data_IF_937099027956
#
_entry.id   IF_937099027956
#
_cell.length_a   1.000
_cell.length_b   1.000
_cell.length_c   1.000
_cell.angle_alpha   90.00
_cell.angle_beta   90.00
_cell.angle_gamma   90.00
#
_symmetry.space_group_name_H-M   'P 1'
#
loop_
_entity.id
_entity.type
_entity.pdbx_description
1 polymer ?
#
# COMPACT_ATOMS: atom_id res chain seq x y z
N UNK A 1 11.72 9.57 -5.44
CA UNK A 1 12.53 10.54 -4.44
C UNK A 1 12.45 12.12 -5.24
N UNK A 2 13.21 11.92 -6.67
CA UNK A 2 13.08 13.49 -7.59
C UNK A 2 11.81 14.36 -7.95
N UNK A 3 11.08 13.61 -7.57
CA UNK A 3 9.48 14.32 -7.43
C UNK A 3 9.51 15.20 -6.19
N UNK A 4 10.00 15.24 -5.08
CA UNK A 4 10.03 15.74 -3.99
C UNK A 4 11.24 16.62 -3.45
N UNK A 5 11.98 16.95 -4.65
CA UNK A 5 12.83 17.93 -4.51
C UNK A 5 12.86 19.40 -4.72
N UNK A 6 12.61 20.29 -3.30
CA UNK A 6 12.78 21.88 -4.13
C UNK A 6 10.94 21.96 -3.81
N UNK A 7 9.77 21.01 -2.99
CA UNK A 7 8.83 21.31 -3.21
C UNK A 7 8.24 21.17 -1.47
N UNK A 8 7.50 22.46 -1.10
CA UNK A 8 7.55 22.70 0.31
C UNK A 8 6.23 21.27 0.29
N UNK A 9 5.56 20.82 -0.13
CA UNK A 9 5.33 19.75 0.33
C UNK A 9 5.36 18.21 -0.45
N UNK A 10 4.95 17.28 0.23
CA UNK A 10 5.57 16.13 -0.43
C UNK A 10 3.99 15.73 -1.68
N UNK A 11 4.05 15.34 -2.64
CA UNK A 11 2.95 14.91 -3.44
C UNK A 11 3.21 13.79 -4.38
N UNK A 12 3.12 12.95 -4.89
CA UNK A 12 3.60 12.04 -6.53
C UNK A 12 2.76 12.01 -7.02
N UNK A 13 3.33 12.06 -8.41
CA UNK A 13 2.86 11.79 -9.49
C UNK A 13 1.96 10.68 -9.34
N UNK A 14 0.87 10.23 -9.70
CA UNK A 14 0.05 8.86 -9.86
C UNK A 14 0.85 7.82 -10.32
N UNK A 15 0.93 6.54 -9.24
CA UNK A 15 2.05 5.84 -9.70
C UNK A 15 1.12 4.21 -9.35
N UNK A 16 1.61 3.43 -10.28
CA UNK A 16 1.38 2.39 -10.08
C UNK A 16 2.46 1.20 -9.98
N UNK A 17 2.85 0.52 -8.81
CA UNK A 17 3.67 -0.68 -8.73
C UNK A 17 3.18 -1.27 -8.78
N UNK A 18 3.90 -2.80 -10.04
CA UNK A 18 3.81 -3.78 -10.57
C UNK A 18 5.06 -4.73 -10.32
N UNK A 19 4.59 -6.32 -9.98
CA UNK A 19 5.28 -7.13 -9.77
C UNK A 19 4.56 -8.20 -8.63
N UNK A 20 5.40 -9.43 -8.89
CA UNK A 20 4.76 -10.78 -8.55
C UNK A 20 4.54 -10.68 -6.97
N UNK A 21 3.07 -11.27 -6.44
CA UNK A 21 2.85 -11.13 -5.10
C UNK A 21 3.45 -11.27 -4.29
N UNK A 22 3.62 -10.84 -3.03
CA UNK A 22 4.66 -11.01 -1.99
C UNK A 22 5.88 -10.32 -2.38
N UNK A 23 5.94 -9.93 -3.51
CA UNK A 23 7.25 -8.92 -4.00
C UNK A 23 7.23 -7.66 -2.51
N UNK A 24 6.12 -7.23 -1.75
CA UNK A 24 6.74 -5.89 -0.74
C UNK A 24 6.08 -4.88 -1.20
N UNK A 25 5.21 -4.71 -2.39
CA UNK A 25 4.60 -3.75 -3.50
C UNK A 25 3.75 -2.86 -1.98
N UNK A 26 3.02 -3.18 -1.47
CA UNK A 26 2.06 -2.42 -0.74
C UNK A 26 2.87 -1.85 0.27
N UNK A 27 3.96 -2.54 1.31
CA UNK A 27 4.74 -2.44 2.03
C UNK A 27 5.46 -1.45 1.74
N UNK A 28 6.25 -1.08 0.66
CA UNK A 28 7.21 0.00 0.38
C UNK A 28 6.45 1.07 0.42
N UNK A 29 5.04 1.49 0.00
CA UNK A 29 4.50 2.90 -0.13
C UNK A 29 4.29 3.10 1.42
N UNK A 30 3.66 1.79 2.14
CA UNK A 30 3.36 2.09 3.61
C UNK A 30 4.78 2.67 4.16
N UNK A 31 5.92 2.63 3.93
CA UNK A 31 7.18 2.66 4.47
C UNK A 31 7.35 4.01 3.83
N UNK A 32 7.21 4.31 2.75
CA UNK A 32 7.38 5.51 2.06
C UNK A 32 6.30 6.66 2.91
N UNK A 33 4.88 6.36 3.21
CA UNK A 33 4.00 7.28 4.00
C UNK A 33 5.03 7.62 5.42
N UNK A 34 5.10 6.76 5.93
CA UNK A 34 5.56 6.63 7.37
C UNK A 34 6.80 7.74 7.32
N UNK A 35 7.68 7.40 6.72
CA UNK A 35 9.16 8.18 6.46
C UNK A 35 8.96 9.95 6.57
N UNK A 36 7.81 10.17 5.18
CA UNK A 36 7.74 11.50 5.16
C UNK A 36 6.31 12.08 5.86
N UNK A 37 6.26 11.52 6.61
CA UNK A 37 4.87 12.07 7.72
C UNK A 37 4.05 11.71 7.28
N UNK A 38 3.31 11.33 6.26
CA UNK A 38 2.17 11.72 5.52
C UNK A 38 1.17 10.55 5.61
N UNK A 39 0.04 10.78 6.29
CA UNK A 39 -1.53 10.06 6.12
C UNK A 39 -1.29 9.04 5.44
N UNK A 40 -1.72 7.73 5.43
CA UNK A 40 -1.83 6.51 4.82
C UNK A 40 -3.58 6.52 4.77
N UNK A 41 -4.13 6.68 3.82
CA UNK A 41 -5.70 6.05 3.36
C UNK A 41 -5.33 4.35 2.65
N UNK A 42 -5.43 3.60 3.05
CA UNK A 42 -5.56 2.38 1.91
C UNK A 42 -6.76 1.90 1.58
N UNK A 43 -6.92 1.37 0.39
CA UNK A 43 -8.13 0.97 -0.27
C UNK A 43 -7.86 -0.22 -0.71
N UNK A 44 -8.75 -1.17 -0.63
CA UNK A 44 -8.84 -2.72 -1.40
C UNK A 44 -9.31 -2.63 -2.43
N UNK A 45 -9.13 -2.51 -4.02
CA UNK A 45 -9.69 -3.01 -4.78
C UNK A 45 -10.50 -4.26 -5.50
N UNK A 46 -10.34 -5.52 -4.34
CA UNK A 46 -11.39 -6.42 -3.96
C UNK A 46 -12.31 -6.19 -3.23
N UNK A 47 -12.47 -5.18 -2.45
CA UNK A 47 -13.33 -5.23 -1.89
C UNK A 47 -14.05 -3.67 -1.95
N UNK A 48 -13.50 -2.67 -2.33
CA UNK A 48 -13.99 -1.40 -2.65
C UNK A 48 -14.69 -1.36 -4.07
N UNK A 49 -15.82 -0.51 -3.89
CA UNK A 49 -16.07 -0.25 -5.62
C UNK A 49 -16.20 1.22 -5.78
N UNK A 50 -16.63 1.47 -7.10
CA UNK A 50 -16.39 2.97 -7.35
C UNK A 50 -17.07 3.93 -6.40
N UNK A 51 -18.40 3.51 -5.93
CA UNK A 51 -19.22 3.96 -4.84
C UNK A 51 -18.54 4.05 -3.80
N UNK A 52 -17.53 3.31 -3.21
CA UNK A 52 -17.14 3.69 -1.75
C UNK A 52 -15.71 4.79 -2.14
N UNK A 53 -15.05 4.70 -3.07
CA UNK A 53 -14.16 5.10 -3.69
C UNK A 53 -14.50 6.84 -3.68
N UNK A 54 -15.60 6.84 -4.60
CA UNK A 54 -16.08 8.19 -5.12
C UNK A 54 -17.06 8.95 -4.10
N UNK A 55 -17.33 8.45 -3.04
CA UNK A 55 -18.67 8.46 -2.00
C UNK A 55 -19.74 8.53 -3.15
N UNK A 56 -20.83 8.56 -1.43
CA UNK A 56 -22.34 8.12 -1.82
C UNK A 56 -22.79 9.77 -1.78
N UNK A 57 -24.12 9.63 -2.62
CA UNK A 57 -24.66 10.68 -2.52
C UNK A 57 -25.55 10.55 -0.90
N UNK A 58 -25.66 12.05 -0.71
CA UNK A 58 -25.91 12.90 0.49
C UNK A 58 -28.08 11.98 0.80
N UNK A 59 -28.33 11.72 -0.38
CA UNK A 59 -29.48 11.41 -0.43
C UNK A 59 -29.91 9.81 0.25
N UNK A 60 -28.84 9.02 0.20
CA UNK A 60 -29.13 7.96 0.95
C UNK A 60 -28.71 8.22 2.48
N UNK A 61 -29.46 6.68 2.60
CA UNK A 61 -29.36 6.65 4.88
C UNK A 61 -27.78 6.42 4.52
N UNK A 62 -26.85 6.14 3.71
CA UNK A 62 -26.06 5.24 3.92
C UNK A 62 -24.81 6.36 3.02
N UNK A 63 -24.67 7.45 3.01
CA UNK A 63 -24.40 8.68 2.39
C UNK A 63 -23.07 8.80 3.40
N UNK A 64 -21.75 8.70 2.29
CA UNK A 64 -20.57 9.29 3.01
C UNK A 64 -19.59 9.59 1.69
N UNK A 65 -18.69 10.53 2.39
CA UNK A 65 -17.68 11.27 1.48
C UNK A 65 -16.87 10.63 0.87
N UNK A 66 -16.44 10.96 -0.21
CA UNK A 66 -15.28 10.16 -0.98
C UNK A 66 -14.16 9.92 -0.28
N UNK A 67 -13.85 8.72 -0.22
CA UNK A 67 -11.90 8.65 0.58
C UNK A 67 -11.22 9.66 0.18
N UNK A 68 -11.05 10.25 -0.43
CA UNK A 68 -9.51 11.25 -0.21
C UNK A 68 -9.87 12.19 0.37
N UNK A 69 -11.18 12.79 0.94
CA UNK A 69 -12.22 13.91 1.78
C UNK A 69 -12.00 13.35 2.57
N UNK A 70 -12.26 11.88 3.37
CA UNK A 70 -12.09 10.52 4.27
C UNK A 70 -10.48 11.23 5.15
N UNK A 71 -9.92 10.51 3.65
CA UNK A 71 -8.10 10.64 4.22
C UNK A 71 -7.62 12.25 4.30
N UNK A 72 -7.89 13.30 4.13
CA UNK A 72 -7.57 14.44 4.67
C UNK A 72 -8.16 14.46 5.91
N UNK A 73 -9.56 14.50 5.67
CA UNK A 73 -10.08 14.94 7.61
C UNK A 73 -9.37 14.08 8.75
N UNK A 74 -9.22 12.65 8.46
CA UNK A 74 -8.36 11.59 9.12
C UNK A 74 -6.91 12.05 9.76
N UNK A 75 -6.06 12.33 8.81
CA UNK A 75 -4.81 12.99 8.23
C UNK A 75 -4.32 14.49 9.22
N UNK A 76 -5.54 15.32 9.05
CA UNK A 76 -5.67 16.86 9.40
C UNK A 76 -4.63 17.23 8.27
N UNK A 77 -3.93 16.67 6.89
CA UNK A 77 -3.18 17.30 5.83
C UNK A 77 -3.73 16.88 5.34
N UNK A 78 -3.63 18.23 3.59
CA UNK A 78 -4.05 18.36 2.18
C UNK A 78 -3.84 16.95 1.29
N UNK A 79 -2.55 16.41 1.92
CA UNK A 79 -1.47 15.59 1.06
C UNK A 79 -1.19 14.18 1.52
N UNK A 80 -2.52 13.56 2.08
CA UNK A 80 -2.39 11.81 2.21
C UNK A 80 -1.92 11.23 1.16
N UNK A 81 -1.38 10.03 1.70
CA UNK A 81 -1.38 9.24 0.62
C UNK A 81 -2.17 8.01 0.45
N UNK A 82 -2.65 7.83 -0.67
CA UNK A 82 -3.99 7.22 -0.98
C UNK A 82 -2.80 5.92 -1.73
N UNK A 83 -3.42 4.68 -1.11
CA UNK A 83 -2.73 3.19 -1.51
C UNK A 83 -4.13 2.72 -2.35
N UNK A 84 -3.75 2.44 -3.66
CA UNK A 84 -4.93 1.52 -3.87
C UNK A 84 -4.61 -0.14 -4.21
N UNK A 85 -4.45 -1.18 -3.61
CA UNK A 85 -3.96 -2.44 -3.37
C UNK A 85 -4.18 -2.92 -4.27
N UNK A 86 -4.14 -4.38 -5.02
CA UNK A 86 -4.65 -4.79 -5.98
C UNK A 86 -5.26 -4.62 -7.22
N UNK A 87 -4.93 -3.50 -7.63
CA UNK A 87 -6.33 -2.43 -8.69
C UNK A 87 -6.25 -3.64 -9.48
N UNK A 88 -5.59 -4.73 -10.03
CA UNK A 88 -5.90 -5.43 -11.20
C UNK A 88 -7.15 -6.28 -11.24
N UNK A 89 -7.49 -6.59 -9.75
CA UNK A 89 -8.45 -6.94 -8.92
C UNK A 89 -9.95 -6.55 -8.75
N UNK A 90 -9.64 -5.49 -9.32
CA UNK A 90 -10.73 -4.64 -9.44
C UNK A 90 -12.22 -4.95 -9.89
N UNK A 91 -13.29 -5.42 -8.69
CA UNK A 91 -14.56 -5.55 -9.77
C UNK A 91 -15.02 -5.18 -10.96
N UNK A 92 -15.44 -5.47 -12.22
CA UNK A 92 -15.80 -4.71 -13.30
C UNK A 92 -17.21 -4.74 -13.60
N UNK A 93 -18.22 -5.02 -12.54
CA UNK A 93 -19.70 -5.27 -12.78
C UNK A 93 -19.56 -3.52 -11.88
N UNK A 94 -20.68 -3.24 -13.09
CA UNK A 94 -21.42 -1.75 -12.89
C UNK A 94 -22.11 -1.62 -11.87
N UNK A 95 -22.69 -2.43 -10.94
CA UNK A 95 -23.56 -2.76 -10.01
C UNK A 95 -23.58 -1.52 -9.04
N UNK A 96 -22.20 -1.09 -8.23
CA UNK A 96 -22.21 -0.45 -7.39
C UNK A 96 -20.71 0.77 -8.11
N UNK A 97 -20.67 0.60 -9.20
CA UNK A 97 -19.64 1.67 -10.27
C UNK A 97 -18.15 0.86 -10.19
N UNK A 98 -18.05 1.10 -11.23
CA UNK A 98 -16.29 0.77 -11.59
C UNK A 98 -15.21 1.34 -10.57
N UNK A 99 -14.29 0.90 -9.68
CA UNK A 99 -13.13 1.54 -8.70
C UNK A 99 -12.77 2.17 -10.03
N UNK A 100 -12.26 2.36 -11.27
CA UNK A 100 -11.48 3.20 -12.15
C UNK A 100 -12.41 4.14 -12.76
N UNK A 101 -13.62 4.14 -12.76
CA UNK A 101 -14.47 5.26 -13.09
C UNK A 101 -14.68 6.17 -12.09
N UNK A 102 -14.62 5.84 -10.98
CA UNK A 102 -14.26 6.99 -10.03
C UNK A 102 -12.99 7.63 -9.79
N UNK A 103 -11.78 6.30 -9.89
CA UNK A 103 -11.09 7.03 -9.42
C UNK A 103 -9.94 8.03 -10.96
N UNK A 104 -10.59 7.58 -12.13
CA UNK A 104 -9.94 8.40 -13.29
C UNK A 104 -10.12 10.31 -13.29
N UNK A 105 -10.88 10.80 -12.41
CA UNK A 105 -11.20 12.18 -12.54
C UNK A 105 -10.60 12.66 -11.32
N UNK A 106 -10.21 12.30 -9.95
CA UNK A 106 -8.98 11.77 -9.03
C UNK A 106 -7.99 12.36 -9.69
N UNK A 107 -7.54 11.40 -10.52
CA UNK A 107 -5.97 11.26 -11.39
C UNK A 107 -6.13 12.81 -11.65
N UNK A 108 -6.81 13.29 -12.46
CA UNK A 108 -6.64 14.36 -13.57
C UNK A 108 -6.43 15.95 -12.54
N UNK A 109 -5.10 16.58 -12.35
CA UNK A 109 -5.01 17.42 -11.95
C UNK A 109 -6.51 18.91 -11.80
N UNK A 110 -6.76 19.21 -13.01
CA UNK A 110 -8.05 20.11 -12.91
C UNK A 110 -9.50 19.55 -12.71
N UNK A 111 -9.44 18.01 -12.49
CA UNK A 111 -11.07 17.53 -12.07
C UNK A 111 -10.61 17.44 -10.71
N UNK A 112 -9.35 17.02 -10.41
CA UNK A 112 -9.40 16.92 -8.57
C UNK A 112 -9.35 18.27 -7.63
N UNK A 113 -8.41 19.41 -8.47
CA UNK A 113 -8.84 21.04 -8.09
C UNK A 113 -10.10 20.86 -7.53
N UNK A 114 -11.17 20.67 -8.37
CA UNK A 114 -12.78 20.68 -8.30
C UNK A 114 -13.76 19.61 -8.31
N UNK A 115 -13.31 18.43 -7.46
CA UNK A 115 -14.13 17.74 -7.02
C UNK A 115 -15.11 17.81 -6.86
N UNK A 116 -16.19 17.38 -7.41
CA UNK A 116 -17.91 16.93 -7.02
C UNK A 116 -17.70 16.04 -6.23
N UNK A 117 -17.94 16.34 -4.82
CA UNK A 117 -18.17 15.02 -3.66
C UNK A 117 -19.84 14.96 -3.59
N UNK A 118 -20.35 13.78 -4.10
CA UNK A 118 -21.70 13.64 -3.79
C UNK A 118 -22.55 13.50 -2.40
N UNK A 119 -21.57 13.49 -1.72
CA UNK A 119 -21.93 13.03 0.05
C UNK A 119 -22.29 15.46 0.52
N UNK A 120 -21.29 15.75 0.14
CA UNK A 120 -21.01 17.19 0.45
C UNK A 120 -22.16 18.13 -0.79
N UNK A 121 -22.11 17.62 -1.68
CA UNK A 121 -22.90 18.12 -2.85
C UNK A 121 -22.24 19.55 -2.83
N UNK A 122 -20.54 20.02 -2.94
CA UNK A 122 -19.64 20.81 -3.09
C UNK A 122 -18.89 20.60 -3.71
N UNK A 123 -17.65 21.50 -4.23
CA UNK A 123 -16.63 21.10 -4.70
C UNK A 123 -15.86 21.46 -3.74
N UNK A 124 -14.45 20.50 -3.86
CA UNK A 124 -13.42 20.01 -2.65
C UNK A 124 -12.42 19.57 -3.56
N UNK A 125 -11.17 20.53 -3.10
CA UNK A 125 -9.67 20.15 -3.66
C UNK A 125 -9.01 19.19 -2.92
N UNK A 126 -9.22 18.25 -4.09
CA UNK A 126 -8.62 16.80 -3.75
C UNK A 126 -7.06 16.92 -4.13
N UNK A 127 -6.89 18.31 -5.34
CA UNK A 127 -5.14 17.74 -6.74
C UNK A 127 -3.98 17.63 -5.40
N UNK A 128 -3.57 17.72 -4.30
CA UNK A 128 -2.66 17.28 -3.37
C UNK A 128 -2.61 16.22 -2.90
N UNK A 129 -3.32 15.16 -3.22
CA UNK A 129 -3.77 13.75 -2.44
C UNK A 129 -2.51 13.06 -3.89
N UNK A 130 -1.94 12.28 -3.03
CA UNK A 130 -0.88 11.31 -3.88
C UNK A 130 -1.60 9.76 -3.96
N UNK A 131 -1.31 9.41 -4.91
CA UNK A 131 -1.96 8.30 -5.38
C UNK A 131 -0.99 7.19 -5.92
N UNK A 132 -0.96 6.28 -5.14
CA UNK A 132 -0.14 4.78 -5.39
C UNK A 132 -0.85 3.77 -5.21
N UNK A 133 -1.01 3.01 -6.50
CA UNK A 133 -1.68 1.51 -7.14
C UNK A 133 -0.46 0.67 -6.56
N UNK A 134 -1.32 -0.81 -6.42
CA UNK A 134 -0.20 -1.81 -6.57
C UNK A 134 -1.03 -2.66 -7.56
N UNK A 135 -0.37 -3.69 -8.62
CA UNK A 135 -1.05 -4.46 -9.26
C UNK A 135 0.17 -5.91 -9.83
N UNK A 136 -0.38 -6.77 -9.55
CA UNK A 136 0.56 -8.11 -10.50
C UNK A 136 0.99 -8.12 -11.32
N UNK A 137 -0.37 -7.45 -12.19
CA UNK A 137 0.21 -7.36 -13.77
C UNK A 137 -0.77 -6.16 -14.45
N UNK A 138 -0.65 -5.79 -15.45
CA UNK A 138 -1.62 -4.43 -15.86
C UNK A 138 -2.15 -4.84 -16.73
N UNK A 139 -2.38 -5.89 -17.59
CA UNK A 139 -3.08 -6.91 -18.60
C UNK A 139 -4.86 -6.16 -18.54
N UNK A 140 -5.30 -6.31 -16.86
CA UNK A 140 -6.59 -6.47 -16.97
C UNK A 140 -7.06 -4.83 -16.74
N UNK A 141 -6.32 -3.81 -16.65
CA UNK A 141 -6.20 -2.06 -16.05
C UNK A 141 -6.83 -2.15 -17.86
N UNK A 142 -7.71 -0.74 -17.61
CA UNK A 142 -8.07 -0.32 -18.92
C UNK A 142 -7.15 0.96 -19.29
N UNK A 143 -6.61 1.17 -20.57
CA UNK A 143 -6.24 2.12 -21.43
C UNK A 143 -5.94 3.31 -20.73
N UNK A 144 -7.31 4.00 -20.13
CA UNK A 144 -7.05 5.51 -19.86
C UNK A 144 -6.42 5.63 -18.52
N UNK A 145 -6.64 4.46 -17.51
CA UNK A 145 -6.38 4.62 -16.09
C UNK A 145 -4.29 4.31 -16.40
N UNK A 146 -4.18 3.65 -17.16
CA UNK A 146 -2.46 3.61 -17.34
C UNK A 146 -1.96 4.67 -18.14
N UNK A 147 -2.52 5.55 -18.60
CA UNK A 147 -2.39 6.72 -19.48
C UNK A 147 -1.96 7.90 -18.02
N UNK A 148 -2.95 7.50 -17.20
CA UNK A 148 -2.56 8.49 -15.81
C UNK A 148 -1.73 8.30 -14.89
N UNK A 149 -1.37 6.80 -15.01
CA UNK A 149 -0.16 6.40 -14.53
C UNK A 149 0.98 5.86 -14.55
N UNK A 150 1.87 6.25 -13.99
CA UNK A 150 3.45 5.89 -13.92
C UNK A 150 3.61 4.30 -13.49
N UNK A 151 4.05 3.88 -14.41
CA UNK A 151 4.07 2.22 -14.15
C UNK A 151 5.56 1.72 -13.41
N UNK A 152 5.74 1.59 -12.81
CA UNK A 152 7.11 1.28 -12.08
C UNK A 152 7.09 -0.01 -11.70
N UNK A 153 7.92 -0.93 -12.24
CA UNK A 153 8.41 -2.42 -12.23
C UNK A 153 9.22 -2.99 -10.78
N UNK A 154 8.51 -3.77 -9.73
CA UNK A 154 9.32 -4.15 -8.57
C UNK A 154 9.45 -5.60 -8.79
N UNK A 155 10.83 -5.51 -9.00
CA UNK A 155 11.04 -7.27 -9.27
C UNK A 155 11.00 -8.06 -8.02
N UNK A 156 10.88 -9.20 -8.03
CA UNK A 156 10.60 -10.00 -6.90
C UNK A 156 12.54 -9.95 -6.32
N UNK A 157 12.30 -10.04 -4.79
CA UNK A 157 13.39 -10.57 -4.31
C UNK A 157 14.05 -11.39 -4.53
N UNK A 158 15.98 -11.01 -4.32
CA UNK A 158 16.86 -12.10 -5.36
C UNK A 158 16.93 -12.65 -3.62
N UNK A 159 17.65 -13.81 -3.66
CA UNK A 159 18.71 -14.64 -2.68
C UNK A 159 19.86 -13.98 -1.73
N UNK A 160 20.36 -13.02 -3.09
CA UNK A 160 21.93 -11.89 -2.36
C UNK A 160 20.78 -11.06 -1.15
N UNK A 161 19.48 -10.66 -1.47
CA UNK A 161 18.55 -9.79 -0.60
C UNK A 161 18.29 -10.42 0.63
N UNK A 162 18.83 -11.74 1.03
CA UNK A 162 17.83 -11.92 2.32
C UNK A 162 18.55 -11.20 3.65
N UNK A 163 19.79 -11.31 3.75
CA UNK A 163 20.27 -10.28 4.95
C UNK A 163 19.50 -9.04 5.32
N UNK A 164 19.51 -8.19 4.00
CA UNK A 164 18.93 -6.77 4.15
C UNK A 164 17.36 -7.01 4.39
N UNK A 165 16.63 -7.97 4.17
CA UNK A 165 15.48 -8.34 4.35
C UNK A 165 15.21 -8.61 5.71
N UNK A 166 16.33 -9.81 6.94
CA UNK A 166 16.28 -10.50 7.74
C UNK A 166 15.99 -8.92 9.45
N UNK A 167 16.38 -7.93 9.03
CA UNK A 167 16.53 -7.06 10.03
C UNK A 167 14.84 -5.95 10.15
N UNK A 168 14.69 -5.88 8.93
CA UNK A 168 12.72 -4.96 8.74
C UNK A 168 12.37 -6.26 9.18
N UNK A 169 12.00 -7.78 8.85
CA UNK A 169 11.34 -8.84 9.33
C UNK A 169 11.51 -9.12 10.64
N UNK A 170 12.11 -9.03 11.60
CA UNK A 170 12.33 -9.40 12.52
C UNK A 170 11.75 -7.95 13.75
N UNK A 171 12.11 -7.18 13.23
CA UNK A 171 11.60 -5.62 13.61
C UNK A 171 9.93 -5.63 13.35
N UNK A 172 9.53 -6.20 12.35
CA UNK A 172 8.08 -6.28 12.27
C UNK A 172 7.55 -7.04 12.59
N UNK A 173 7.84 -8.32 13.16
CA UNK A 173 8.00 -9.85 14.25
C UNK A 173 7.60 -9.49 15.67
N UNK A 174 8.65 -8.30 15.69
CA UNK A 174 8.50 -7.86 17.13
C UNK A 174 7.20 -6.74 17.44
N UNK A 175 7.21 -5.87 16.35
CA UNK A 175 5.92 -4.86 16.05
C UNK A 175 4.47 -5.85 16.52
N UNK A 176 4.51 -6.46 15.93
CA UNK A 176 3.27 -7.71 15.81
C UNK A 176 2.77 -8.12 16.83
N UNK A 177 3.92 -8.55 17.99
CA UNK A 177 3.70 -8.90 18.77
C UNK A 177 3.98 -8.23 20.21
N UNK A 178 3.76 -6.25 19.75
CA UNK A 178 3.80 -5.60 20.76
C UNK A 178 5.28 -5.76 21.98
N UNK A 179 6.25 -6.01 21.02
CA UNK A 179 7.82 -6.04 21.61
C UNK A 179 8.37 -5.15 21.14
N UNK A 180 10.00 -4.65 21.62
CA UNK A 180 10.78 -4.41 20.61
C UNK A 180 11.74 -5.52 20.54
N UNK A 181 12.63 -4.94 19.09
CA UNK A 181 13.71 -6.08 18.48
C UNK A 181 14.46 -6.68 19.02
N UNK A 182 14.85 -6.26 20.25
CA UNK A 182 15.85 -6.75 21.05
C UNK A 182 15.28 -7.92 22.03
N UNK A 183 13.89 -8.50 22.12
CA UNK A 183 13.33 -8.91 22.76
C UNK A 183 12.77 -10.29 21.91
N UNK A 184 12.94 -10.16 20.47
CA UNK A 184 13.13 -11.35 19.77
C UNK A 184 14.19 -12.24 19.73
N UNK A 185 14.39 -13.49 19.89
CA UNK A 185 15.28 -14.62 19.42
C UNK A 185 16.34 -13.86 18.64
N UNK A 186 17.20 -13.97 18.93
CA UNK A 186 18.44 -13.49 17.50
C UNK A 186 18.53 -14.53 16.34
N UNK A 187 18.58 -14.36 15.29
CA UNK A 187 19.09 -15.12 14.42
C UNK A 187 20.47 -15.04 14.13
N UNK A 188 21.08 -16.36 14.44
CA UNK A 188 22.43 -16.16 14.79
C UNK A 188 23.13 -16.88 13.47
N UNK A 189 24.14 -17.41 13.12
CA UNK A 189 24.71 -17.81 12.30
C UNK A 189 24.28 -18.81 11.41
N UNK A 190 23.64 -19.91 12.15
CA UNK A 190 23.32 -21.19 11.79
C UNK A 190 21.39 -20.75 11.21
N UNK A 191 21.13 -20.42 12.04
CA UNK A 191 19.80 -19.68 11.39
C UNK A 191 20.10 -19.01 10.47
N UNK A 192 20.82 -18.16 10.21
CA UNK A 192 20.80 -17.34 8.72
C UNK A 192 20.76 -18.79 7.36
N UNK A 193 21.70 -19.45 7.96
CA UNK A 193 22.54 -20.85 6.63
C UNK A 193 21.06 -21.52 6.62
N UNK A 194 20.35 -21.86 7.83
CA UNK A 194 19.31 -22.65 7.36
C UNK A 194 18.16 -21.77 6.79
N UNK A 195 17.99 -20.39 6.67
CA UNK A 195 16.99 -19.57 6.12
C UNK A 195 17.77 -19.60 4.58
N UNK A 196 18.85 -19.50 4.44
CA UNK A 196 19.34 -18.93 3.21
C UNK A 196 18.85 -20.42 2.41
N UNK A 197 18.96 -21.98 2.63
CA UNK A 197 18.87 -22.88 2.42
C UNK A 197 17.85 -22.99 2.15
N UNK A 198 16.10 -22.72 2.67
CA UNK A 198 15.19 -22.91 2.86
C UNK A 198 14.35 -21.74 2.17
N UNK A 199 15.09 -20.51 1.83
CA UNK A 199 14.30 -19.40 1.14
C UNK A 199 15.57 -19.31 -0.22
N UNK A 200 14.93 -19.05 -1.79
CA UNK A 200 15.89 -19.05 -2.38
C UNK A 200 15.32 -17.39 -3.66
N UNK A 201 14.81 -16.71 -3.01
CA UNK A 201 13.94 -15.75 -3.25
C UNK A 201 12.19 -15.37 -3.59
N UNK A 202 12.19 -14.41 -4.54
CA UNK A 202 10.32 -14.79 -4.27
C UNK A 202 9.70 -13.75 -3.78
N UNK A 203 9.37 -14.59 -2.54
CA UNK A 203 8.25 -13.80 -1.79
C UNK A 203 8.64 -13.38 -0.06
N UNK A 204 8.77 -12.11 -0.38
CA UNK A 204 8.99 -11.74 1.40
C UNK A 204 8.02 -12.20 2.11
N UNK A 205 6.76 -12.49 1.84
CA UNK A 205 6.11 -13.01 2.81
C UNK A 205 6.30 -14.45 3.04
N UNK A 206 6.91 -15.28 2.17
CA UNK A 206 7.46 -16.66 2.48
C UNK A 206 7.91 -16.53 3.37
N UNK A 207 9.19 -15.59 3.21
CA UNK A 207 10.37 -15.19 4.49
C UNK A 207 10.26 -14.94 5.54
N UNK A 208 9.39 -13.74 5.55
CA UNK A 208 8.68 -13.52 7.04
C UNK A 208 7.88 -14.94 7.41
N UNK A 209 7.22 -15.61 6.95
CA UNK A 209 6.99 -17.31 7.79
C UNK A 209 8.05 -18.12 8.03
N UNK A 210 9.26 -18.00 7.08
CA UNK A 210 10.40 -18.69 8.05
C UNK A 210 10.75 -18.45 9.23
N UNK A 211 11.02 -16.97 8.80
CA UNK A 211 11.57 -16.10 10.06
C UNK A 211 11.15 -16.32 11.41
N UNK A 212 9.46 -15.77 10.95
CA UNK A 212 9.10 -16.12 12.53
C UNK A 212 8.68 -17.41 12.80
N UNK A 213 8.29 -19.02 12.09
CA UNK A 213 8.49 -20.40 12.58
C UNK A 213 9.71 -20.44 13.55
N UNK A 214 10.72 -19.98 12.76
CA UNK A 214 12.44 -20.19 13.37
C UNK A 214 12.70 -19.48 14.54
N UNK A 215 12.31 -18.22 14.61
CA UNK A 215 12.04 -17.38 15.80
C UNK A 215 11.58 -18.18 16.54
N UNK A 216 9.63 -18.61 16.54
CA UNK A 216 8.97 -19.28 17.53
C UNK A 216 9.44 -20.64 18.19
N UNK A 217 10.36 -21.43 17.23
CA UNK A 217 10.88 -22.60 17.42
C UNK A 217 11.90 -22.20 18.44
N UNK A 218 12.81 -21.29 18.58
CA UNK A 218 13.70 -21.14 19.23
C UNK A 218 13.57 -20.50 20.63
N UNK A 219 12.44 -20.05 20.91
CA UNK A 219 11.21 -19.25 22.17
C UNK A 219 10.95 -20.64 23.09
N UNK A 220 9.83 -21.53 21.91
CA UNK A 220 10.02 -22.67 22.87
C UNK A 220 11.17 -23.63 23.34
N UNK A 221 12.00 -23.29 23.28
CA UNK A 221 13.56 -24.24 22.90
C UNK A 221 13.93 -23.63 24.50
N UNK A 222 13.97 -22.15 24.46
CA UNK A 222 14.70 -21.61 25.93
C UNK A 222 13.50 -21.82 26.84
N UNK A 223 12.15 -22.24 26.58
CA UNK A 223 11.78 -21.86 27.78
C UNK A 223 11.13 -23.39 28.88
N UNK A 224 12.22 -24.00 27.99
CA UNK A 224 12.66 -26.08 28.21
C UNK A 224 14.01 -26.14 28.93
N UNK A 225 14.73 -24.92 29.05
CA UNK A 225 15.82 -25.10 29.51
C UNK A 225 15.72 -24.25 31.24
#
# INVERSE_FOLDING_TARGET
MADLIGREHATFRPTLLIGPPGAGKSRIVARIAHHLGLGLWRVDATRDAGASLGGLDRRWATSEPAHPIMAVARSGTANPLMLIDELEKAATRADHGRLWDALLPMLEPETARAYQDPCFQTETDISRVSWLGTANEVGNLPAPLLDRLRVLEMPAPRHADLEALLGPIVARIAEDRGLTPAFVAPLDGEAITLLRRSWRGGSVRRLMRLVEAFVTAREALAVRQ
#
